data_IF_155049416242
#
_entry.id   IF_155049416242
#
_cell.length_a   1.000
_cell.length_b   1.000
_cell.length_c   1.000
_cell.angle_alpha   90.00
_cell.angle_beta   90.00
_cell.angle_gamma   90.00
#
_symmetry.space_group_name_H-M   'P 1'
#
loop_
_entity.id
_entity.type
_entity.pdbx_description
1 polymer ?
#
# COMPACT_ATOMS: atom_id res chain seq x y z
N UNK A 1 -20.18 -0.68 10.01
CA UNK A 1 -18.90 -0.73 10.04
C UNK A 1 -18.26 -1.39 8.83
N UNK A 2 -19.06 -2.21 7.93
CA UNK A 2 -18.01 -2.37 6.60
C UNK A 2 -17.94 -1.48 5.56
N UNK A 3 -19.14 0.27 6.11
CA UNK A 3 -18.34 0.41 4.90
C UNK A 3 -17.43 1.81 5.62
N UNK A 4 -17.27 2.12 6.39
CA UNK A 4 -16.11 2.81 7.12
C UNK A 4 -14.77 2.18 6.71
N UNK A 5 -14.87 0.74 7.04
CA UNK A 5 -13.12 0.04 6.12
C UNK A 5 -13.29 0.33 4.58
N UNK A 6 -14.61 -0.08 4.01
CA UNK A 6 -14.85 0.32 2.72
C UNK A 6 -13.76 1.95 2.42
N UNK A 7 -14.35 2.90 3.09
CA UNK A 7 -14.11 4.17 2.65
C UNK A 7 -12.42 4.33 2.98
N UNK A 8 -12.30 3.25 4.40
CA UNK A 8 -10.55 4.07 4.24
C UNK A 8 -9.49 3.20 3.79
N UNK A 9 -10.26 2.60 3.06
CA UNK A 9 -9.24 1.42 1.87
C UNK A 9 -8.91 1.76 0.54
N UNK A 10 -9.55 3.26 0.46
CA UNK A 10 -9.47 3.51 -0.87
C UNK A 10 -8.34 3.72 -1.22
N UNK A 11 -7.97 4.78 -0.35
CA UNK A 11 -6.32 5.47 -0.71
C UNK A 11 -5.16 4.26 -0.54
N UNK A 12 -5.41 3.34 0.47
CA UNK A 12 -4.21 2.64 0.73
C UNK A 12 -4.19 1.50 -0.95
N UNK A 13 -5.13 0.89 -1.01
CA UNK A 13 -5.71 0.31 -2.40
C UNK A 13 -4.68 0.87 -3.83
N UNK A 14 -5.53 2.23 -3.98
CA UNK A 14 -4.92 2.63 -5.09
C UNK A 14 -3.53 3.14 -5.03
N UNK A 15 -3.18 3.54 -3.80
CA UNK A 15 -1.49 3.65 -3.81
C UNK A 15 -0.63 2.51 -3.42
N UNK A 16 -0.92 1.46 -3.24
CA UNK A 16 -0.74 -0.10 -3.56
C UNK A 16 -0.53 -0.39 -4.80
N UNK A 17 -1.40 -0.28 -5.77
CA UNK A 17 -1.70 -0.30 -6.58
C UNK A 17 -0.47 0.29 -8.39
N UNK A 18 -0.54 1.92 -7.66
CA UNK A 18 0.52 2.46 -8.36
C UNK A 18 2.32 2.25 -8.09
N UNK A 19 2.02 1.51 -6.90
CA UNK A 19 3.30 1.45 -6.28
C UNK A 19 4.08 0.02 -7.33
N UNK A 20 3.38 -0.92 -7.07
CA UNK A 20 3.49 -2.21 -8.01
C UNK A 20 3.59 -1.89 -9.21
N UNK A 21 2.85 -1.07 -10.01
CA UNK A 21 2.38 -1.07 -11.23
C UNK A 21 4.16 -0.28 -11.82
N UNK A 22 4.28 0.87 -10.41
CA UNK A 22 5.82 1.22 -10.63
C UNK A 22 7.14 0.44 -10.77
N UNK A 23 6.79 -0.42 -9.76
CA UNK A 23 8.16 -1.79 -9.48
C UNK A 23 7.85 -2.80 -10.90
N UNK A 24 7.05 -2.99 -11.24
CA UNK A 24 6.60 -3.52 -12.70
C UNK A 24 7.62 -2.74 -13.57
N UNK A 25 7.01 -1.60 -13.85
CA UNK A 25 7.55 -0.89 -14.76
C UNK A 25 9.07 -0.80 -14.97
N UNK A 26 9.54 -0.98 -14.08
CA UNK A 26 10.81 -0.59 -13.72
C UNK A 26 11.39 -1.69 -14.07
N UNK A 27 10.70 -3.39 -13.52
CA UNK A 27 12.14 -4.42 -14.23
C UNK A 27 11.42 -5.09 -15.29
N UNK A 28 10.58 -4.59 -15.67
CA UNK A 28 9.81 -5.69 -17.10
C UNK A 28 9.65 -4.45 -18.08
N UNK A 29 10.14 -3.26 -17.75
CA UNK A 29 10.18 -2.13 -18.90
C UNK A 29 9.03 -1.79 -19.67
N UNK A 30 7.98 -2.05 -19.32
CA UNK A 30 6.83 -1.95 -20.05
C UNK A 30 6.07 -0.98 -19.76
N UNK A 31 6.03 -0.39 -21.16
CA UNK A 31 5.48 1.12 -20.89
C UNK A 31 4.16 1.30 -20.75
N UNK A 32 2.76 0.34 -21.13
CA UNK A 32 1.68 0.25 -20.23
C UNK A 32 1.66 0.30 -18.86
N UNK A 33 2.32 -0.17 -18.03
CA UNK A 33 2.75 -0.13 -16.34
C UNK A 33 3.01 1.42 -16.03
N UNK A 34 3.71 2.11 -16.80
CA UNK A 34 4.53 3.45 -16.68
C UNK A 34 3.05 4.56 -16.44
N UNK A 35 2.07 4.13 -17.15
CA UNK A 35 0.43 5.05 -17.41
C UNK A 35 -0.02 4.94 -16.45
N UNK A 36 -0.08 3.84 -16.21
CA UNK A 36 -0.88 2.80 -14.79
C UNK A 36 0.04 3.44 -13.76
N UNK A 37 0.91 3.22 -13.68
CA UNK A 37 1.10 4.05 -12.12
C UNK A 37 1.80 5.67 -12.28
N UNK A 38 1.75 6.14 -13.41
CA UNK A 38 0.98 7.56 -13.09
C UNK A 38 -0.10 8.23 -12.92
N UNK A 39 -1.26 7.49 -13.65
CA UNK A 39 -2.44 7.80 -13.29
C UNK A 39 -2.92 7.51 -11.17
N UNK A 40 -2.40 6.28 -11.21
CA UNK A 40 -2.91 5.34 -9.58
C UNK A 40 -2.35 6.68 -8.84
N UNK A 41 -0.99 6.76 -9.47
CA UNK A 41 0.06 7.98 -7.68
C UNK A 41 -0.52 9.74 -8.04
N UNK A 42 -1.42 10.09 -8.89
CA UNK A 42 -1.75 11.43 -9.04
C UNK A 42 -3.01 11.19 -8.36
N UNK A 43 -4.06 10.08 -8.34
CA UNK A 43 -5.35 10.06 -7.85
C UNK A 43 -5.34 9.34 -6.17
N UNK A 44 -4.22 8.42 -6.32
CA UNK A 44 -3.96 7.77 -4.76
C UNK A 44 -3.51 9.11 -4.23
N UNK A 45 -2.76 10.05 -4.42
CA UNK A 45 -2.45 10.94 -3.41
C UNK A 45 -3.07 12.00 -3.30
N UNK A 46 -4.42 12.38 -4.50
CA UNK A 46 -5.73 13.07 -4.28
C UNK A 46 -6.55 12.60 -2.88
N UNK A 47 -6.81 11.08 -3.19
CA UNK A 47 -7.51 10.46 -2.08
C UNK A 47 -6.41 10.58 -0.46
N UNK A 48 -5.48 10.33 -0.86
CA UNK A 48 -4.62 10.39 0.61
C UNK A 48 -4.64 11.69 1.20
N UNK A 49 -4.45 12.50 0.50
CA UNK A 49 -4.68 13.86 1.16
C UNK A 49 -5.63 14.22 1.52
N UNK A 50 -7.04 14.15 1.04
CA UNK A 50 -8.59 14.13 1.29
C UNK A 50 -8.77 13.76 2.35
N UNK A 51 -8.48 12.40 2.35
CA UNK A 51 -8.54 11.50 3.44
C UNK A 51 -7.81 11.52 4.80
N UNK A 52 -6.67 12.30 4.93
CA UNK A 52 -5.76 12.66 5.63
C UNK A 52 -6.29 14.02 6.35
N UNK A 53 -6.94 14.90 5.78
CA UNK A 53 -7.34 16.03 6.05
C UNK A 53 -8.75 15.87 6.82
N UNK A 54 -9.81 14.69 6.08
CA UNK A 54 -11.36 15.21 6.57
C UNK A 54 -11.33 13.88 7.82
N UNK A 55 -10.61 12.95 7.83
CA UNK A 55 -10.29 11.59 8.13
C UNK A 55 -9.50 11.23 9.45
N UNK A 56 -9.09 12.51 10.03
CA UNK A 56 -8.08 12.31 11.10
C UNK A 56 -8.00 11.07 12.10
N UNK A 57 -8.94 10.61 12.36
CA UNK A 57 -9.59 9.57 13.77
C UNK A 57 -9.09 8.04 13.15
N UNK A 58 -9.31 8.06 11.93
CA UNK A 58 -8.75 6.65 11.13
C UNK A 58 -7.46 6.70 10.50
N UNK A 59 -6.32 7.93 10.67
CA UNK A 59 -4.87 8.03 9.91
C UNK A 59 -4.40 6.26 10.54
N UNK A 60 -4.17 6.24 11.49
CA UNK A 60 -3.70 5.70 12.42
C UNK A 60 -4.40 3.79 11.38
N UNK A 61 -5.12 3.35 11.22
CA UNK A 61 -6.25 2.32 10.24
C UNK A 61 -5.42 2.60 9.00
N UNK A 62 -5.96 3.31 8.41
CA UNK A 62 -5.58 3.79 7.02
C UNK A 62 -4.06 3.59 6.49
N UNK A 63 -3.04 4.08 7.62
CA UNK A 63 -1.61 3.83 7.23
C UNK A 63 -1.49 2.18 7.71
N UNK A 64 -1.81 1.65 8.53
CA UNK A 64 -2.02 0.23 8.59
C UNK A 64 -2.07 -0.82 7.81
N UNK A 65 -3.41 -0.45 7.15
CA UNK A 65 -3.84 -0.80 5.76
C UNK A 65 -3.19 -0.72 4.46
N UNK A 66 -2.42 0.36 4.19
CA UNK A 66 -1.67 0.70 3.41
C UNK A 66 -0.72 -0.32 3.29
N UNK A 67 0.48 -0.40 4.74
CA UNK A 67 1.54 -1.36 4.81
C UNK A 67 1.05 -2.75 4.77
N UNK A 68 0.04 -3.28 5.33
CA UNK A 68 -0.61 -4.46 4.86
C UNK A 68 -0.70 -4.95 3.35
N UNK A 69 -1.45 -4.17 2.96
CA UNK A 69 -1.32 -4.30 1.36
C UNK A 69 -0.23 -4.38 -0.04
N UNK A 70 0.37 -3.30 0.91
CA UNK A 70 2.09 -3.37 0.05
C UNK A 70 2.66 -4.15 0.63
N UNK A 71 3.06 -4.86 1.72
CA UNK A 71 3.93 -5.52 2.12
C UNK A 71 3.17 -6.91 1.16
N UNK A 72 1.91 -7.78 1.22
CA UNK A 72 1.53 -9.12 0.74
C UNK A 72 1.72 -8.37 -0.32
N UNK A 73 1.36 -7.25 -1.36
CA UNK A 73 1.87 -6.91 -2.97
C UNK A 73 2.81 -7.58 -3.35
N UNK A 74 3.88 -7.14 -2.73
CA UNK A 74 5.72 -7.68 -2.62
C UNK A 74 6.47 -8.43 -2.67
N UNK A 75 5.11 -9.40 -1.70
CA UNK A 75 5.94 -10.67 -1.48
C UNK A 75 5.11 -11.36 -3.14
N UNK A 76 3.73 -11.35 -3.11
CA UNK A 76 3.30 -11.89 -4.11
C UNK A 76 4.39 -11.59 -5.78
N UNK A 77 4.56 -10.39 -5.54
CA UNK A 77 5.86 -9.96 -6.82
C UNK A 77 7.03 -10.40 -6.82
N UNK A 78 7.16 -10.57 -5.38
CA UNK A 78 8.55 -11.79 -4.93
C UNK A 78 8.64 -12.96 -5.54
N UNK A 79 7.35 -13.34 -5.48
CA UNK A 79 7.69 -14.79 -6.04
C UNK A 79 7.24 -14.53 -7.35
N UNK A 80 6.81 -13.85 -8.36
CA UNK A 80 6.54 -13.72 -9.31
C UNK A 80 7.61 -13.45 -10.31
N UNK A 81 8.96 -12.59 -9.61
CA UNK A 81 9.72 -12.42 -10.18
C UNK A 81 11.07 -12.96 -9.92
N UNK A 82 11.02 -13.65 -8.44
CA UNK A 82 11.98 -14.69 -7.67
C UNK A 82 12.87 -13.51 -7.69
N UNK A 83 12.10 -12.40 -7.19
CA UNK A 83 13.72 -11.50 -6.28
C UNK A 83 13.47 -10.99 -4.68
N UNK A 84 14.53 -12.14 -4.49
CA UNK A 84 14.28 -12.11 -2.32
C UNK A 84 13.90 -10.56 -1.60
N UNK A 85 14.82 -9.84 -2.54
CA UNK A 85 14.94 -8.23 -2.07
C UNK A 85 13.22 -7.85 -1.49
N UNK A 86 12.43 -8.01 -2.54
CA UNK A 86 10.94 -7.69 -2.34
C UNK A 86 10.07 -8.90 -0.96
N UNK A 87 10.73 -9.68 -0.79
CA UNK A 87 10.22 -10.83 0.40
C UNK A 87 10.75 -10.06 1.29
N UNK A 88 12.44 -9.76 1.45
CA UNK A 88 12.97 -9.05 2.50
C UNK A 88 12.16 -7.82 3.08
N UNK A 89 11.60 -6.67 2.11
CA UNK A 89 11.01 -5.55 2.41
C UNK A 89 8.99 -5.92 2.60
N UNK A 90 9.13 -6.91 2.35
CA UNK A 90 7.87 -7.39 2.86
C UNK A 90 7.50 -7.55 4.21
N UNK A 91 8.38 -8.69 4.26
CA UNK A 91 8.79 -8.97 6.38
C UNK A 91 9.07 -8.13 7.09
N UNK A 92 10.14 -7.34 6.46
CA UNK A 92 10.11 -6.20 7.14
C UNK A 92 8.84 -5.24 7.86
N UNK A 93 8.23 -4.64 6.57
CA UNK A 93 6.98 -4.26 6.47
C UNK A 93 5.90 -4.64 7.75
N UNK A 94 5.92 -6.17 7.68
CA UNK A 94 4.92 -6.69 8.54
C UNK A 94 5.36 -6.98 10.14
N UNK A 95 6.84 -6.78 10.07
CA UNK A 95 7.14 -6.87 11.29
C UNK A 95 7.02 -5.19 12.03
N UNK A 96 6.79 -4.07 11.49
CA UNK A 96 6.77 -2.77 11.72
C UNK A 96 5.62 -2.46 12.14
N UNK A 97 4.69 -3.51 11.07
CA UNK A 97 3.12 -3.46 11.31
C UNK A 97 2.71 -4.08 13.00
N UNK A 98 3.58 -5.27 13.48
CA UNK A 98 3.30 -6.20 14.03
C UNK A 98 3.73 -5.08 15.49
N UNK A 99 5.05 -4.35 15.13
CA UNK A 99 5.44 -3.60 17.01
C UNK A 99 4.49 -2.49 16.57
N UNK A 100 4.09 -1.97 16.05
CA UNK A 100 2.98 -0.92 16.01
C UNK A 100 1.68 -1.03 16.50
N UNK A 101 1.30 -2.64 16.21
CA UNK A 101 -0.37 -3.01 16.69
C UNK A 101 0.04 -3.13 18.26
N UNK A 102 1.17 -4.08 18.77
CA UNK A 102 1.43 -4.32 20.06
C UNK A 102 1.80 -2.46 20.77
N UNK A 103 2.28 -1.61 20.46
CA UNK A 103 2.45 -0.28 20.69
C UNK A 103 1.28 0.61 20.72
N UNK A 104 0.22 0.15 20.04
CA UNK A 104 -1.09 0.99 20.21
C UNK A 104 -2.32 0.88 20.41
N UNK A 105 -2.00 -0.40 21.18
CA UNK A 105 -3.44 -0.81 22.49
C UNK A 105 -4.65 -0.87 21.38
N UNK A 106 -4.42 -1.48 19.95
CA UNK A 106 -5.80 -1.62 19.13
C UNK A 106 -6.87 -2.68 19.72
N UNK A 107 -6.85 -2.67 21.05
CA UNK A 107 -7.74 -3.62 22.34
C UNK A 107 -8.32 -2.23 22.80
#
# INVERSE_FOLDING_TARGET
MEILLIKNMIWPALMTVAIISFLDYILDRKKMKRYIAIAFTMIGIIAMVYFMVNNSEYKFLQIFLFMFLLSISLVILALKKRIDAFTMIGIILMLVMLILLLRTNLI
#
